data_IF_214603967022
#
_entry.id   IF_214603967022
#
_cell.length_a   1.000
_cell.length_b   1.000
_cell.length_c   1.000
_cell.angle_alpha   90.00
_cell.angle_beta   90.00
_cell.angle_gamma   90.00
#
_symmetry.space_group_name_H-M   'P 1'
#
loop_
_entity.id
_entity.type
_entity.pdbx_description
1 polymer ?
#
# COMPACT_ATOMS: atom_id res chain seq x y z
N UNK A 1 40.17 -5.54 10.37
CA UNK A 1 39.76 -4.68 9.99
C UNK A 1 37.93 -5.14 9.93
N UNK A 2 37.28 -4.04 10.64
CA UNK A 2 36.12 -4.27 10.42
C UNK A 2 35.31 -2.97 9.91
N UNK A 3 34.29 -4.16 8.63
CA UNK A 3 33.30 -3.74 8.16
C UNK A 3 32.50 -2.76 8.54
N UNK A 4 32.88 -1.27 8.55
CA UNK A 4 31.30 -0.76 8.80
C UNK A 4 30.42 -0.75 7.97
N UNK A 5 29.54 -2.00 8.95
CA UNK A 5 28.20 -2.34 8.11
C UNK A 5 27.28 -1.24 7.66
N UNK A 6 26.93 -1.27 6.44
CA UNK A 6 26.24 0.01 5.66
C UNK A 6 24.94 0.26 6.83
N UNK A 7 24.76 1.00 7.39
CA UNK A 7 23.41 1.68 8.38
C UNK A 7 22.38 2.28 7.39
N UNK A 8 22.69 1.82 6.23
CA UNK A 8 21.29 2.90 5.37
C UNK A 8 20.03 2.07 5.09
N UNK A 9 20.25 0.34 5.59
CA UNK A 9 19.29 0.21 5.87
C UNK A 9 17.94 -0.17 7.06
N UNK A 10 18.49 1.29 7.81
CA UNK A 10 17.80 0.97 9.41
C UNK A 10 16.57 1.71 9.06
N UNK A 11 16.71 2.73 8.00
CA UNK A 11 15.88 4.01 7.52
C UNK A 11 14.36 3.43 6.92
N UNK A 12 14.54 2.96 5.86
CA UNK A 12 13.45 2.18 5.37
C UNK A 12 12.63 1.08 6.05
N UNK A 13 13.29 0.09 6.83
CA UNK A 13 12.17 -0.63 7.51
C UNK A 13 11.42 0.07 8.21
N UNK A 14 10.09 0.75 7.65
CA UNK A 14 8.57 0.68 7.93
C UNK A 14 8.44 -0.38 8.71
N UNK A 15 8.84 -0.88 9.90
CA UNK A 15 8.30 -1.70 10.76
C UNK A 15 6.92 -2.65 10.33
N UNK A 16 6.75 -3.35 9.43
CA UNK A 16 5.55 -4.29 9.05
C UNK A 16 5.98 -5.71 9.97
N UNK A 17 4.73 -5.97 10.58
CA UNK A 17 4.45 -6.80 11.28
C UNK A 17 3.47 -8.05 11.06
N UNK A 18 3.79 -9.29 10.77
CA UNK A 18 2.31 -9.64 9.99
C UNK A 18 1.90 -9.97 11.85
N UNK A 19 0.40 -9.84 11.70
CA UNK A 19 -0.61 -10.18 13.26
C UNK A 19 -1.00 -10.94 12.58
N UNK A 20 -1.59 -12.51 13.63
CA UNK A 20 -2.54 -13.71 13.62
C UNK A 20 -3.80 -13.08 12.25
N UNK A 21 -3.97 -14.27 11.82
CA UNK A 21 -5.14 -13.68 10.57
C UNK A 21 -6.13 -14.60 12.14
N UNK A 22 -7.69 -13.60 12.06
CA UNK A 22 -8.77 -14.51 13.03
C UNK A 22 -8.78 -12.93 13.90
N UNK A 23 -10.28 -12.93 14.63
CA UNK A 23 -10.71 -12.27 15.43
C UNK A 23 -10.24 -12.47 16.59
N UNK A 24 -8.95 -13.02 17.14
CA UNK A 24 -8.49 -13.05 18.61
C UNK A 24 -7.74 -11.47 18.96
N UNK A 25 -8.59 -11.34 19.54
CA UNK A 25 -8.42 -9.41 20.02
C UNK A 25 -7.00 -9.22 20.71
N UNK A 26 -6.97 -10.56 21.46
CA UNK A 26 -6.04 -10.69 22.34
C UNK A 26 -4.42 -10.53 21.15
N UNK A 27 -4.33 -11.86 20.82
CA UNK A 27 -2.91 -11.77 19.75
C UNK A 27 -2.75 -10.49 19.02
N UNK A 28 -4.03 -10.11 18.67
CA UNK A 28 -3.71 -9.13 18.24
C UNK A 28 -3.66 -7.30 18.68
N UNK A 29 -3.82 -7.30 20.36
CA UNK A 29 -3.18 -6.59 20.89
C UNK A 29 -2.07 -6.82 21.20
N UNK A 30 -1.49 -7.82 21.63
CA UNK A 30 -0.14 -8.78 21.58
C UNK A 30 0.59 -8.17 20.54
N UNK A 31 0.15 -8.44 19.64
CA UNK A 31 0.86 -7.80 18.36
C UNK A 31 1.46 -6.90 18.04
N UNK A 32 0.22 -6.14 18.25
CA UNK A 32 0.33 -4.36 18.53
C UNK A 32 1.81 -3.73 19.17
N UNK A 33 1.21 -4.34 20.63
CA UNK A 33 2.05 -3.87 21.59
C UNK A 33 3.94 -4.40 21.26
N UNK A 34 3.91 -5.41 20.96
CA UNK A 34 5.11 -5.60 20.62
C UNK A 34 5.71 -4.55 19.61
N UNK A 35 5.39 -4.90 18.46
CA UNK A 35 5.69 -3.78 17.19
C UNK A 35 5.68 -2.35 17.99
N UNK A 36 4.73 -2.02 18.90
CA UNK A 36 5.34 -0.34 19.83
C UNK A 36 6.21 -0.26 20.46
N UNK A 37 6.30 -1.48 20.88
CA UNK A 37 7.62 -1.32 22.21
C UNK A 37 9.01 -1.23 21.49
N UNK A 38 8.55 -2.24 20.44
CA UNK A 38 10.48 -2.13 19.14
C UNK A 38 10.48 -1.22 18.87
N UNK A 39 9.24 -0.23 18.48
CA UNK A 39 9.70 1.35 18.10
C UNK A 39 9.91 2.39 18.97
N UNK A 40 9.44 2.18 20.16
CA UNK A 40 9.79 3.28 21.05
C UNK A 40 11.07 2.56 21.51
N UNK A 41 11.76 1.60 21.26
CA UNK A 41 13.08 1.83 22.11
C UNK A 41 14.29 2.35 20.96
N UNK A 42 13.81 1.75 19.63
CA UNK A 42 14.36 2.14 18.39
C UNK A 42 14.23 3.95 18.94
N UNK A 43 13.60 4.68 18.36
CA UNK A 43 12.89 6.10 18.67
C UNK A 43 14.10 6.45 20.35
N UNK A 44 14.08 5.74 21.21
CA UNK A 44 14.63 6.28 22.80
C UNK A 44 16.26 6.08 22.23
N UNK A 45 16.58 5.43 20.96
CA UNK A 45 17.70 5.10 21.09
C UNK A 45 18.57 6.26 20.22
N UNK A 46 17.66 6.44 19.16
CA UNK A 46 17.59 7.12 17.85
C UNK A 46 17.58 8.94 18.68
N UNK A 47 17.17 9.04 19.59
CA UNK A 47 17.18 10.33 20.38
C UNK A 47 18.18 10.49 21.35
N UNK A 48 18.87 9.41 21.85
CA UNK A 48 20.35 9.52 22.43
C UNK A 48 21.47 9.70 21.39
N UNK A 49 21.17 9.60 20.59
CA UNK A 49 22.44 9.65 18.96
C UNK A 49 22.65 10.75 18.99
N UNK A 50 21.22 11.53 18.40
CA UNK A 50 20.81 12.81 18.02
C UNK A 50 21.52 13.64 19.26
N UNK A 51 21.34 13.25 20.61
CA UNK A 51 21.89 14.04 21.42
C UNK A 51 23.31 14.22 21.99
N UNK A 52 23.84 13.07 21.16
CA UNK A 52 25.15 13.38 21.24
C UNK A 52 26.21 13.58 20.22
N UNK A 53 25.20 13.65 18.95
CA UNK A 53 25.56 14.59 17.68
C UNK A 53 25.50 15.86 17.61
N UNK A 54 24.36 16.16 18.67
CA UNK A 54 24.15 17.83 18.69
C UNK A 54 24.92 18.73 19.79
N UNK A 55 25.73 17.82 20.62
CA UNK A 55 27.00 18.30 21.38
C UNK A 55 28.05 18.65 20.50
N UNK A 56 28.35 18.12 19.34
CA UNK A 56 29.50 18.12 18.09
C UNK A 56 29.23 19.41 17.60
N UNK A 57 28.30 19.03 16.86
CA UNK A 57 27.85 19.94 16.06
C UNK A 57 26.28 21.43 16.49
N UNK A 58 26.91 23.01 16.34
CA UNK A 58 25.72 23.47 16.49
C UNK A 58 24.49 23.72 15.72
N UNK A 59 23.52 23.48 16.15
CA UNK A 59 22.38 23.21 15.44
C UNK A 59 21.71 24.41 15.32
N UNK A 60 21.32 25.57 13.98
CA UNK A 60 21.05 26.31 13.75
C UNK A 60 19.52 26.42 14.19
N UNK A 61 18.76 25.57 14.48
CA UNK A 61 17.33 24.77 14.88
C UNK A 61 16.93 24.31 16.42
N UNK A 62 18.26 24.84 16.70
CA UNK A 62 17.96 24.27 18.19
C UNK A 62 17.15 24.87 18.92
N UNK A 63 16.23 24.53 19.38
CA UNK A 63 14.72 24.82 19.85
C UNK A 63 13.59 24.50 19.05
N UNK A 64 13.25 24.29 17.80
CA UNK A 64 12.58 24.21 16.90
C UNK A 64 12.04 23.09 17.20
N UNK A 65 10.63 22.69 17.29
CA UNK A 65 10.04 21.60 17.76
C UNK A 65 9.79 20.63 15.85
N UNK A 66 10.58 19.40 16.15
CA UNK A 66 10.19 18.89 14.78
C UNK A 66 8.69 18.52 14.34
N UNK A 67 7.92 18.40 14.90
CA UNK A 67 6.60 18.62 15.19
C UNK A 67 5.63 19.41 15.81
N UNK A 68 4.21 19.81 14.71
CA UNK A 68 3.83 21.08 15.23
C UNK A 68 2.84 20.59 15.93
N UNK A 69 2.09 20.75 17.40
CA UNK A 69 1.36 19.68 17.91
C UNK A 69 -0.46 20.45 17.55
N UNK A 70 -1.02 19.58 17.12
CA UNK A 70 -2.20 19.72 16.65
C UNK A 70 -3.27 19.18 17.08
N UNK A 71 -4.71 19.76 17.00
CA UNK A 71 -5.57 18.73 18.06
C UNK A 71 -5.83 17.50 17.48
N UNK A 72 -6.35 16.49 18.13
CA UNK A 72 -6.78 15.13 17.78
C UNK A 72 -7.73 15.16 16.61
N UNK A 73 -7.83 14.14 15.86
CA UNK A 73 -8.87 14.35 14.90
C UNK A 73 -9.64 13.15 15.10
N UNK A 74 -10.93 12.83 15.31
CA UNK A 74 -11.40 11.63 15.22
C UNK A 74 -12.06 11.72 13.74
N UNK A 75 -12.14 10.19 13.15
CA UNK A 75 -12.89 10.15 11.82
C UNK A 75 -13.21 8.82 11.25
N UNK A 76 -14.39 8.77 11.51
CA UNK A 76 -14.72 7.49 10.61
C UNK A 76 -15.24 7.37 9.62
N UNK A 77 -14.80 6.75 8.11
CA UNK A 77 -15.73 6.45 7.02
C UNK A 77 -15.44 5.17 6.95
N UNK A 78 -16.62 4.63 6.82
CA UNK A 78 -17.12 3.34 6.50
C UNK A 78 -18.08 3.14 5.95
N UNK A 79 -17.63 3.29 4.60
CA UNK A 79 -18.89 2.80 3.97
C UNK A 79 -19.39 1.59 3.66
N UNK A 80 -20.34 1.17 3.05
CA UNK A 80 -20.63 -0.45 2.66
C UNK A 80 -20.05 -0.97 1.84
N UNK A 81 -19.67 -1.49 1.99
CA UNK A 81 -18.89 -2.38 0.65
C UNK A 81 -20.11 -2.78 -0.60
N UNK A 82 -20.46 -2.38 -1.61
CA UNK A 82 -20.79 -2.34 -3.06
C UNK A 82 -20.89 -4.30 -3.02
N UNK A 83 -21.82 -4.64 -3.58
CA UNK A 83 -22.43 -6.30 -3.79
C UNK A 83 -22.07 -5.95 -5.10
N UNK A 84 -20.79 -7.28 -5.61
CA UNK A 84 -19.76 -7.49 -6.38
C UNK A 84 -20.38 -8.84 -7.81
N UNK A 85 -20.96 -8.60 -8.68
CA UNK A 85 -21.45 -9.55 -9.23
C UNK A 85 -20.02 -10.00 -10.32
N UNK A 86 -20.10 -11.16 -9.66
CA UNK A 86 -18.63 -11.73 -10.39
C UNK A 86 -19.10 -12.34 -11.79
N UNK A 87 -20.37 -12.56 -12.11
CA UNK A 87 -20.58 -13.29 -13.10
C UNK A 87 -20.68 -11.99 -14.58
N UNK A 88 -20.63 -10.55 -14.19
CA UNK A 88 -21.09 -10.08 -14.72
C UNK A 88 -19.51 -9.46 -15.17
N UNK A 89 -18.72 -9.52 -13.95
CA UNK A 89 -17.10 -9.01 -14.20
C UNK A 89 -16.60 -10.21 -15.13
N UNK A 90 -16.38 -11.51 -14.41
CA UNK A 90 -16.26 -12.52 -15.67
C UNK A 90 -16.63 -12.70 -16.93
N UNK A 91 -17.74 -12.21 -17.60
CA UNK A 91 -18.27 -12.04 -18.89
C UNK A 91 -17.53 -10.70 -19.55
N UNK A 92 -17.20 -9.69 -18.59
CA UNK A 92 -16.39 -8.64 -19.09
C UNK A 92 -14.98 -9.12 -19.44
N UNK A 93 -14.49 -9.75 -18.26
CA UNK A 93 -12.68 -9.97 -18.73
C UNK A 93 -13.11 -10.80 -19.95
N UNK A 94 -13.43 -11.52 -19.80
CA UNK A 94 -13.63 -12.73 -21.36
C UNK A 94 -13.65 -11.59 -22.55
N UNK A 95 -14.85 -10.72 -22.88
CA UNK A 95 -14.76 -10.04 -24.00
C UNK A 95 -13.93 -9.37 -24.17
N UNK A 96 -12.86 -8.86 -22.93
CA UNK A 96 -11.81 -7.69 -23.30
C UNK A 96 -10.97 -8.64 -23.95
N UNK A 97 -10.49 -9.43 -23.39
CA UNK A 97 -9.39 -10.50 -23.76
C UNK A 97 -9.45 -11.12 -24.93
N UNK A 98 -11.18 -11.30 -25.63
CA UNK A 98 -11.14 -11.82 -27.02
C UNK A 98 -10.88 -10.58 -27.98
N UNK A 99 -11.08 -9.18 -27.37
CA UNK A 99 -10.54 -7.95 -28.39
C UNK A 99 -9.30 -8.02 -28.25
N UNK A 100 -8.67 -8.01 -27.59
CA UNK A 100 -6.98 -8.05 -27.30
C UNK A 100 -6.65 -9.07 -28.41
N UNK A 101 -7.01 -10.16 -28.11
CA UNK A 101 -6.80 -11.29 -29.03
C UNK A 101 -6.84 -11.13 -30.68
N UNK A 102 -7.34 -10.27 -30.76
CA UNK A 102 -7.83 -9.56 -32.29
C UNK A 102 -7.14 -8.82 -33.12
N UNK A 103 -6.47 -7.73 -32.03
CA UNK A 103 -5.37 -7.03 -32.31
C UNK A 103 -4.29 -7.89 -33.07
N UNK A 104 -3.71 -6.97 -34.02
CA UNK A 104 -2.31 -7.59 -35.19
C UNK A 104 -1.34 -7.40 -33.93
N UNK A 105 -0.17 -8.59 -34.10
CA UNK A 105 0.87 -8.71 -33.28
C UNK A 105 1.07 -9.05 -31.63
N UNK A 106 -0.60 -9.15 -31.29
CA UNK A 106 -0.94 -9.52 -30.26
C UNK A 106 -1.36 -11.47 -30.21
N UNK A 107 -0.53 -11.72 -29.23
CA UNK A 107 -0.16 -13.24 -29.84
C UNK A 107 -1.21 -14.27 -28.37
N UNK A 108 -0.89 -13.08 -27.46
CA UNK A 108 -1.44 -13.43 -26.02
C UNK A 108 -2.15 -11.97 -25.11
N UNK A 109 -3.10 -12.42 -24.48
CA UNK A 109 -3.92 -11.61 -24.03
C UNK A 109 -4.92 -11.74 -22.59
N UNK A 110 -4.20 -11.66 -21.42
CA UNK A 110 -4.87 -11.83 -20.32
C UNK A 110 -5.26 -10.87 -19.49
N UNK A 111 -6.89 -10.69 -19.39
CA UNK A 111 -7.11 -9.51 -18.49
C UNK A 111 -7.72 -10.33 -17.09
N UNK A 112 -7.21 -9.39 -15.93
CA UNK A 112 -7.86 -9.40 -14.87
C UNK A 112 -8.27 -8.81 -13.68
N UNK A 113 -9.75 -9.23 -13.45
CA UNK A 113 -10.19 -8.24 -12.02
C UNK A 113 -10.06 -8.42 -11.04
N UNK A 114 -9.82 -7.20 -10.12
CA UNK A 114 -9.82 -7.69 -8.72
C UNK A 114 -9.99 -6.26 -8.03
N UNK A 115 -11.27 -6.81 -7.08
CA UNK A 115 -11.74 -5.74 -5.87
C UNK A 115 -10.61 -6.09 -4.34
N UNK A 116 -10.50 -5.31 -3.86
CA UNK A 116 -9.50 -4.62 -2.54
C UNK A 116 -10.33 -4.34 -1.67
N UNK A 117 -10.79 -4.48 -0.55
CA UNK A 117 -11.29 -4.31 0.55
C UNK A 117 -10.36 -3.67 1.38
N UNK A 118 -9.58 -2.65 1.59
CA UNK A 118 -9.01 -1.71 2.97
C UNK A 118 -9.95 -1.69 4.26
N UNK A 119 -9.41 -1.69 5.20
CA UNK A 119 -10.00 -1.22 6.53
C UNK A 119 -8.73 -0.94 7.04
N UNK A 120 -8.34 0.53 7.41
CA UNK A 120 -7.48 1.25 7.83
C UNK A 120 -7.38 1.57 9.31
N UNK A 121 -7.13 1.51 10.17
CA UNK A 121 -7.07 2.17 11.53
C UNK A 121 -5.64 2.95 11.77
N UNK A 122 -5.55 3.89 11.84
CA UNK A 122 -4.75 5.00 12.71
C UNK A 122 -5.34 5.01 14.13
N UNK A 123 -3.81 5.42 15.10
CA UNK A 123 -4.30 5.98 16.08
C UNK A 123 -2.63 6.84 16.40
N UNK A 124 -2.89 7.72 16.59
CA UNK A 124 -1.35 8.08 17.31
C UNK A 124 -1.44 8.62 18.87
N UNK A 125 -0.14 8.86 19.27
CA UNK A 125 0.05 9.35 20.97
C UNK A 125 -0.88 10.36 21.60
N UNK A 126 -1.17 11.56 20.19
CA UNK A 126 -1.53 12.69 20.33
C UNK A 126 -3.31 12.28 20.59
N UNK A 127 -3.61 11.27 20.16
CA UNK A 127 -5.15 11.24 20.48
C UNK A 127 -5.66 11.00 19.43
N UNK A 128 -5.27 10.91 18.24
CA UNK A 128 -6.42 11.20 16.85
C UNK A 128 -6.41 9.20 16.36
N UNK A 129 -7.84 9.50 16.02
CA UNK A 129 -8.22 8.29 15.87
C UNK A 129 -9.43 8.44 14.90
N UNK A 130 -8.76 7.37 13.43
CA UNK A 130 -9.34 7.20 12.37
C UNK A 130 -9.47 5.88 11.80
N UNK A 131 -10.88 5.88 11.35
CA UNK A 131 -11.20 4.51 10.87
C UNK A 131 -11.05 4.71 9.18
N UNK A 132 -10.61 4.50 8.37
CA UNK A 132 -10.87 4.45 7.34
C UNK A 132 -11.17 3.21 6.05
N UNK A 133 -11.81 2.91 5.06
CA UNK A 133 -12.35 1.60 4.68
C UNK A 133 -12.76 2.27 2.92
N UNK A 134 -12.05 1.95 2.41
CA UNK A 134 -12.12 1.95 1.06
C UNK A 134 -11.76 0.55 -0.10
N UNK A 135 -13.11 0.33 -1.11
CA UNK A 135 -12.69 -0.50 -1.87
C UNK A 135 -11.73 0.21 -3.03
N UNK A 136 -10.90 -0.60 -3.86
CA UNK A 136 -9.65 -0.24 -4.70
C UNK A 136 -10.34 -1.42 -5.47
N UNK A 137 -10.54 -1.02 -7.08
CA UNK A 137 -11.50 -2.00 -8.17
C UNK A 137 -9.69 -1.46 -9.11
N UNK A 138 -9.78 -2.90 -9.64
CA UNK A 138 -8.65 -2.74 -10.51
C UNK A 138 -8.95 -3.91 -11.53
N UNK A 139 -8.77 -3.23 -12.83
CA UNK A 139 -8.81 -3.71 -14.16
C UNK A 139 -7.59 -3.98 -14.65
N UNK A 140 -6.53 -5.29 -15.56
CA UNK A 140 -5.54 -5.09 -15.41
C UNK A 140 -5.48 -5.60 -17.23
N UNK A 141 -4.79 -5.29 -17.75
CA UNK A 141 -4.51 -6.27 -19.38
C UNK A 141 -3.02 -6.64 -19.49
N UNK A 142 -2.89 -7.55 -19.88
CA UNK A 142 -0.96 -7.99 -20.06
C UNK A 142 -1.85 -8.51 -21.44
N UNK A 143 -0.77 -7.81 -22.38
CA UNK A 143 -0.78 -8.09 -23.87
C UNK A 143 0.81 -8.25 -24.07
N UNK A 144 0.62 -9.83 -24.42
CA UNK A 144 1.90 -10.05 -24.97
C UNK A 144 2.41 -10.04 -26.50
N UNK A 145 2.94 -9.06 -26.84
CA UNK A 145 3.36 -8.57 -28.55
C UNK A 145 5.02 -9.33 -29.12
N UNK A 146 4.22 -9.88 -30.26
CA UNK A 146 5.42 -10.31 -31.20
C UNK A 146 5.87 -9.32 -32.01
N UNK A 147 6.83 -9.22 -32.66
CA UNK A 147 7.54 -8.63 -33.89
C UNK A 147 7.73 -9.39 -34.22
N UNK A 148 8.14 -8.93 -35.76
CA UNK A 148 8.41 -9.81 -37.05
C UNK A 148 9.32 -10.55 -36.44
N UNK A 149 10.96 -9.92 -35.84
CA UNK A 149 11.88 -10.70 -35.59
C UNK A 149 11.81 -11.28 -34.74
N UNK A 150 10.69 -11.91 -33.91
CA UNK A 150 10.40 -12.83 -33.13
C UNK A 150 10.85 -12.23 -31.40
N UNK A 151 10.73 -11.22 -31.49
CA UNK A 151 11.21 -10.53 -29.93
C UNK A 151 9.77 -10.15 -29.49
N UNK A 152 9.82 -10.37 -28.30
CA UNK A 152 8.45 -10.36 -27.67
C UNK A 152 8.60 -9.93 -26.54
N UNK A 153 7.52 -8.78 -26.69
CA UNK A 153 7.50 -7.09 -25.85
C UNK A 153 5.95 -7.51 -25.09
N UNK A 154 5.61 -7.40 -23.61
CA UNK A 154 4.61 -7.60 -22.58
C UNK A 154 4.26 -6.39 -22.44
N UNK A 155 3.18 -5.81 -22.86
CA UNK A 155 2.76 -4.38 -22.64
C UNK A 155 1.89 -4.74 -21.46
N UNK A 156 1.54 -3.52 -20.24
CA UNK A 156 0.94 -4.03 -19.37
C UNK A 156 0.02 -2.53 -19.19
N UNK A 157 -1.14 -2.59 -18.93
CA UNK A 157 -2.09 -1.50 -19.40
C UNK A 157 -3.20 -2.13 -17.88
N UNK A 158 -2.98 -1.17 -16.92
CA UNK A 158 -3.94 -1.09 -15.16
C UNK A 158 -4.49 0.08 -15.48
N UNK A 159 -6.09 -0.16 -15.04
CA UNK A 159 -6.78 1.11 -14.59
C UNK A 159 -7.32 0.49 -13.31
N UNK A 160 -7.27 1.77 -12.32
CA UNK A 160 -7.59 1.74 -10.96
C UNK A 160 -8.25 2.78 -10.80
N UNK A 161 -9.48 2.31 -9.61
CA UNK A 161 -11.23 3.39 -9.19
C UNK A 161 -11.28 2.86 -7.67
N UNK A 162 -12.23 3.85 -7.48
CA UNK A 162 -12.70 3.07 -6.06
C UNK A 162 -14.51 2.84 -6.13
N UNK A 163 -14.83 3.00 -7.27
CA UNK A 163 -15.98 2.18 -7.66
C UNK A 163 -15.58 1.81 -9.78
N UNK A 164 -16.58 0.61 -9.41
CA UNK A 164 -16.96 0.28 -10.68
C UNK A 164 -16.93 1.41 -12.05
N UNK A 165 -17.64 2.41 -11.75
CA UNK A 165 -18.01 3.20 -12.72
C UNK A 165 -16.58 4.21 -12.87
N UNK A 166 -15.42 3.99 -12.43
CA UNK A 166 -13.93 4.24 -12.35
C UNK A 166 -13.80 3.74 -13.39
N UNK A 167 -13.70 2.49 -13.62
CA UNK A 167 -13.05 1.67 -15.10
C UNK A 167 -13.89 1.90 -16.35
N UNK A 168 -12.85 1.64 -17.44
CA UNK A 168 -13.25 1.27 -18.26
C UNK A 168 -14.29 0.74 -18.87
N UNK A 169 -15.46 1.07 -19.29
CA UNK A 169 -16.53 0.72 -20.25
C UNK A 169 -16.18 -0.62 -21.34
N UNK A 170 -16.70 -1.79 -21.11
CA UNK A 170 -16.76 -2.58 -22.48
C UNK A 170 -16.72 -1.71 -23.69
N UNK A 171 -15.90 -1.60 -24.93
CA UNK A 171 -16.34 -0.56 -26.05
C UNK A 171 -18.09 -1.60 -26.86
N UNK A 172 -18.47 -1.69 -26.81
CA UNK A 172 -19.62 -2.12 -27.33
C UNK A 172 -19.19 -2.57 -28.75
#
# INVERSE_FOLDING_TARGET
EGGLGDNTNKAESYGYSHLPIGSHADGLRHGLWMLTEARYREAAEDLLERRVESLHYRNPNEGLSAFERRNPVEHHHTPRFPTIDLDAWTKYVTAASAVGKREPGVYGCEVDFSVRHTTRYFVSTEGAVVVDRQPLWQLTAVLDLASEDGVTVPWNISHFGRSPRDLPPLAS
#
